data_IF_168120251323
#
_entry.id   IF_168120251323
#
_cell.length_a   1.000
_cell.length_b   1.000
_cell.length_c   1.000
_cell.angle_alpha   90.00
_cell.angle_beta   90.00
_cell.angle_gamma   90.00
#
_symmetry.space_group_name_H-M   'P 1'
#
loop_
_entity.id
_entity.type
_entity.pdbx_description
1 polymer ?
#
# COMPACT_ATOMS: atom_id res chain seq x y z
N UNK A 1 2.49 -15.42 -0.06
CA UNK A 1 4.76 -15.06 0.29
C UNK A 1 5.20 -16.21 -0.78
N UNK A 2 6.41 -15.41 -0.77
CA UNK A 2 7.68 -15.71 -2.23
C UNK A 2 8.34 -16.72 -1.11
N UNK A 3 9.06 -16.31 -0.12
CA UNK A 3 9.99 -16.85 0.60
C UNK A 3 9.46 -18.38 1.44
N UNK A 4 9.45 -19.27 0.74
CA UNK A 4 9.64 -20.67 1.73
C UNK A 4 9.87 -20.47 3.16
N UNK A 5 11.17 -20.13 3.45
CA UNK A 5 11.07 -19.69 4.93
C UNK A 5 10.52 -19.20 5.77
N UNK A 6 9.38 -18.03 4.99
CA UNK A 6 8.31 -17.23 5.54
C UNK A 6 7.04 -18.09 5.84
N UNK A 7 6.61 -18.93 4.80
CA UNK A 7 5.91 -19.70 5.14
C UNK A 7 5.98 -20.77 6.30
N UNK A 8 6.96 -21.14 6.34
CA UNK A 8 7.43 -22.50 7.61
C UNK A 8 7.22 -21.71 8.53
N UNK A 9 7.92 -20.47 8.80
CA UNK A 9 7.73 -19.70 9.97
C UNK A 9 6.57 -19.25 10.11
N UNK A 10 5.41 -18.96 9.25
CA UNK A 10 4.12 -18.39 9.63
C UNK A 10 3.09 -20.04 10.31
N UNK A 11 3.58 -21.31 9.14
CA UNK A 11 2.93 -21.98 9.58
C UNK A 11 3.06 -22.44 11.17
N UNK A 12 4.50 -22.82 11.36
CA UNK A 12 5.08 -23.15 12.53
C UNK A 12 4.50 -22.91 14.12
N UNK A 13 5.09 -21.26 14.09
CA UNK A 13 4.59 -20.17 14.90
C UNK A 13 3.17 -20.06 15.24
N UNK A 14 2.58 -19.42 13.95
CA UNK A 14 0.77 -18.75 14.32
C UNK A 14 -0.47 -20.38 13.01
N UNK A 15 0.18 -21.36 13.38
CA UNK A 15 -0.59 -22.45 12.48
C UNK A 15 -1.49 -22.10 11.35
N UNK A 16 -0.53 -20.94 10.44
CA UNK A 16 -1.22 -20.23 8.81
C UNK A 16 -1.05 -20.89 8.08
N UNK A 17 -1.37 -21.33 7.17
CA UNK A 17 -1.21 -22.06 5.64
C UNK A 17 -1.12 -21.12 4.60
N UNK A 18 0.11 -20.15 4.72
CA UNK A 18 0.13 -19.27 3.74
C UNK A 18 0.89 -20.04 2.54
N UNK A 19 0.01 -19.81 1.59
CA UNK A 19 0.32 -20.26 0.01
C UNK A 19 1.63 -19.59 -0.75
N UNK A 20 1.91 -20.21 -1.63
CA UNK A 20 3.26 -19.32 -2.28
C UNK A 20 2.58 -18.46 -3.18
N UNK A 21 3.59 -17.57 -3.60
CA UNK A 21 2.06 -16.16 -4.89
C UNK A 21 2.10 -17.05 -5.93
N UNK A 22 2.73 -18.10 -6.53
CA UNK A 22 2.32 -19.10 -7.70
C UNK A 22 0.64 -19.04 -7.50
N UNK A 23 0.40 -19.62 -6.65
CA UNK A 23 -1.07 -20.27 -6.03
C UNK A 23 -1.90 -19.36 -6.27
N UNK A 24 -1.83 -18.00 -7.13
CA UNK A 24 -2.76 -16.89 -7.33
C UNK A 24 -3.51 -17.35 -8.52
N UNK A 25 -2.85 -18.47 -9.41
CA UNK A 25 -3.09 -19.07 -10.61
C UNK A 25 -4.07 -20.11 -10.41
N UNK A 26 -3.88 -20.51 -9.57
CA UNK A 26 -5.05 -21.78 -9.22
C UNK A 26 -6.47 -21.35 -8.59
N UNK A 27 -6.91 -20.27 -8.55
CA UNK A 27 -7.91 -19.56 -8.29
C UNK A 27 -8.97 -19.50 -9.47
N UNK A 28 -9.74 -19.85 -9.62
CA UNK A 28 -10.77 -19.42 -10.40
C UNK A 28 -11.46 -17.36 -10.09
N UNK A 29 -11.53 -17.20 -11.37
CA UNK A 29 -11.75 -16.22 -11.82
C UNK A 29 -13.46 -15.98 -11.00
N UNK A 30 -13.68 -14.20 -10.22
CA UNK A 30 -14.50 -14.43 -9.38
C UNK A 30 -14.52 -14.98 -8.10
N UNK A 31 -13.13 -15.55 -7.62
CA UNK A 31 -13.05 -16.15 -6.34
C UNK A 31 -13.19 -15.07 -5.02
N UNK A 32 -13.08 -14.15 -4.87
CA UNK A 32 -12.85 -12.80 -3.88
C UNK A 32 -14.33 -11.98 -3.93
N UNK A 33 -14.82 -11.76 -3.02
CA UNK A 33 -15.74 -10.26 -2.85
C UNK A 33 -13.91 -9.66 -2.00
N UNK A 34 -13.21 -9.59 -1.40
CA UNK A 34 -12.07 -8.70 -1.19
C UNK A 34 -10.82 -9.33 -1.19
N UNK A 35 -9.99 -8.13 -1.67
CA UNK A 35 -8.35 -8.61 -2.40
C UNK A 35 -7.90 -7.57 -1.12
N UNK A 36 -6.73 -7.78 -0.54
CA UNK A 36 -6.12 -6.45 0.57
C UNK A 36 -4.64 -6.68 -0.10
N UNK A 37 -3.59 -6.07 0.15
CA UNK A 37 -2.65 -5.44 -0.37
C UNK A 37 -1.82 -4.37 0.93
N UNK A 38 -1.28 -5.24 1.54
CA UNK A 38 -0.85 -3.91 2.65
C UNK A 38 0.81 -4.06 2.88
N UNK A 39 0.99 -2.64 2.15
CA UNK A 39 2.57 -2.60 1.67
C UNK A 39 3.67 -4.03 1.24
N UNK A 40 2.65 -4.13 0.08
CA UNK A 40 2.95 -5.10 -1.09
C UNK A 40 2.93 -4.46 -2.53
N UNK A 41 2.49 -3.85 -3.11
CA UNK A 41 2.29 -3.39 -4.30
C UNK A 41 3.43 -2.82 -4.63
N UNK A 42 4.26 -1.91 -3.92
CA UNK A 42 5.61 -0.99 -3.93
C UNK A 42 6.71 -2.19 -4.37
N UNK A 43 6.58 -3.60 -4.04
CA UNK A 43 7.77 -4.43 -4.02
C UNK A 43 7.22 -5.63 -5.40
N UNK A 44 6.06 -5.53 -5.93
CA UNK A 44 5.74 -6.40 -6.97
C UNK A 44 6.39 -6.32 -8.57
N UNK A 45 7.18 -6.66 -9.13
CA UNK A 45 7.71 -6.89 -10.40
C UNK A 45 6.96 -6.55 -11.51
N UNK A 46 5.70 -7.64 -11.70
CA UNK A 46 5.24 -7.91 -12.55
C UNK A 46 3.50 -6.62 -12.51
N UNK A 47 4.18 -5.70 -12.18
CA UNK A 47 2.83 -4.96 -11.77
C UNK A 47 1.45 -5.07 -12.38
N UNK A 48 1.97 -4.64 -13.63
CA UNK A 48 0.47 -4.70 -14.61
C UNK A 48 -0.71 -5.91 -14.36
N UNK A 49 0.44 -6.93 -14.75
CA UNK A 49 0.26 -8.61 -14.71
C UNK A 49 -0.86 -9.18 -13.62
N UNK A 50 -0.18 -8.51 -12.35
CA UNK A 50 -0.58 -8.84 -10.96
C UNK A 50 -2.29 -7.93 -10.60
N UNK A 51 -2.12 -6.54 -11.26
CA UNK A 51 -3.66 -5.86 -11.18
C UNK A 51 -4.62 -6.57 -12.26
N UNK A 52 -4.25 -7.18 -13.62
CA UNK A 52 -4.97 -7.49 -14.46
C UNK A 52 -5.41 -9.18 -13.47
N UNK A 53 -4.90 -10.29 -13.20
CA UNK A 53 -4.83 -11.05 -12.21
C UNK A 53 -5.67 -10.57 -10.92
N UNK A 54 -5.34 -9.52 -10.42
CA UNK A 54 -6.42 -9.05 -9.06
C UNK A 54 -7.65 -9.51 -9.32
N UNK A 55 -7.68 -8.41 -10.29
CA UNK A 55 -9.01 -7.88 -11.59
C UNK A 55 -9.74 -9.45 -11.81
N UNK A 56 -9.21 -10.18 -12.28
CA UNK A 56 -10.14 -11.55 -12.60
C UNK A 56 -10.56 -12.23 -11.66
N UNK A 57 -9.58 -12.20 -10.55
CA UNK A 57 -10.19 -12.97 -9.43
C UNK A 57 -11.35 -12.68 -8.38
N UNK A 58 -11.73 -11.22 -8.58
CA UNK A 58 -12.59 -10.75 -7.84
C UNK A 58 -13.38 -10.86 -8.27
N UNK A 59 -14.66 -11.06 -7.49
CA UNK A 59 -16.18 -10.85 -8.19
C UNK A 59 -16.50 -9.64 -8.55
N UNK A 60 -17.56 -9.21 -9.41
CA UNK A 60 -17.49 -8.40 -9.99
C UNK A 60 -18.22 -6.57 -8.70
N UNK A 61 -18.74 -7.26 -8.00
CA UNK A 61 -18.72 -6.44 -6.66
C UNK A 61 -17.86 -6.12 -5.94
N UNK A 62 -16.97 -7.27 -6.10
CA UNK A 62 -15.84 -7.09 -5.03
C UNK A 62 -14.91 -5.95 -4.94
N UNK A 63 -14.24 -5.95 -4.29
CA UNK A 63 -13.57 -4.63 -3.24
C UNK A 63 -11.94 -5.26 -3.64
N UNK A 64 -10.93 -4.23 -3.90
CA UNK A 64 -9.27 -4.48 -4.08
C UNK A 64 -9.29 -3.02 -2.80
N UNK A 65 -8.25 -3.57 -1.78
CA UNK A 65 -8.24 -2.26 -0.95
C UNK A 65 -6.74 -2.49 -0.99
N UNK A 66 -5.70 -1.35 -0.80
CA UNK A 66 -3.96 -1.41 -1.63
C UNK A 66 -3.75 -0.04 -0.13
N UNK A 67 -2.49 -0.77 0.72
CA UNK A 67 -2.00 0.69 1.43
C UNK A 67 -0.65 0.39 0.75
N UNK A 68 -0.07 1.83 0.05
CA UNK A 68 1.26 2.00 -0.38
C UNK A 68 1.61 3.10 0.04
N UNK A 69 3.25 3.75 0.87
CA UNK A 69 3.56 4.96 1.06
C UNK A 69 3.10 5.76 0.00
N UNK A 70 3.17 6.83 0.37
CA UNK A 70 2.67 7.72 -0.43
C UNK A 70 3.98 8.98 -1.06
N UNK A 71 4.86 9.01 -1.63
CA UNK A 71 5.80 10.21 -2.00
C UNK A 71 5.61 11.54 -1.97
N UNK A 72 4.07 11.58 -2.36
CA UNK A 72 3.90 12.96 -2.23
C UNK A 72 3.55 13.78 -0.73
N UNK A 73 3.92 13.18 0.45
CA UNK A 73 3.29 13.41 1.74
C UNK A 73 4.00 14.39 2.35
N UNK A 74 3.91 14.61 3.89
CA UNK A 74 4.33 15.92 4.33
C UNK A 74 5.85 15.52 4.34
N UNK A 75 6.16 14.10 5.47
CA UNK A 75 7.74 13.45 5.52
C UNK A 75 8.21 13.36 4.35
N UNK A 76 7.94 12.90 3.14
CA UNK A 76 8.53 12.69 2.30
C UNK A 76 9.23 13.81 1.31
N UNK A 77 8.41 15.14 1.35
CA UNK A 77 8.35 16.25 0.94
C UNK A 77 9.88 17.20 1.89
N UNK A 78 9.63 16.62 2.93
CA UNK A 78 10.51 17.36 3.85
C UNK A 78 12.00 16.75 4.03
N UNK A 79 12.10 15.23 3.93
CA UNK A 79 13.18 14.47 3.84
C UNK A 79 13.71 14.20 2.47
N UNK A 80 13.25 14.97 1.47
CA UNK A 80 13.51 14.20 -0.21
C UNK A 80 13.98 13.01 -0.34
N UNK A 81 14.83 13.13 -1.23
CA UNK A 81 15.65 11.61 -1.28
C UNK A 81 16.13 11.03 0.25
N UNK A 82 16.24 11.38 0.85
CA UNK A 82 16.56 10.60 2.24
C UNK A 82 15.47 9.87 2.82
N UNK A 83 14.39 9.89 2.69
CA UNK A 83 12.48 9.17 3.42
C UNK A 83 12.95 7.85 3.45
N UNK A 84 12.97 7.59 4.37
CA UNK A 84 12.90 5.96 4.30
C UNK A 84 12.10 5.04 4.18
N UNK A 85 10.81 5.32 3.74
CA UNK A 85 10.12 4.70 2.57
C UNK A 85 9.91 4.84 0.85
N UNK A 86 11.20 5.60 0.82
CA UNK A 86 11.64 5.00 -0.55
C UNK A 86 12.56 3.30 -0.61
N UNK A 87 13.22 3.25 0.42
CA UNK A 87 13.42 1.65 0.65
C UNK A 87 14.21 0.87 -1.09
N UNK A 88 15.11 1.73 -1.52
CA UNK A 88 15.34 1.50 -2.58
C UNK A 88 16.58 0.51 -2.08
N UNK A 89 16.78 -0.58 -2.93
CA UNK A 89 15.90 -1.23 -4.26
C UNK A 89 14.97 -1.87 -3.86
N UNK A 90 14.53 -2.70 -2.51
CA UNK A 90 13.31 -2.88 -2.31
C UNK A 90 11.87 -2.40 -2.79
N UNK A 91 11.36 -1.06 -2.46
CA UNK A 91 10.59 -0.72 -3.41
C UNK A 91 10.93 -0.84 -4.77
N UNK A 92 10.27 -0.84 -5.94
CA UNK A 92 10.39 -0.90 -7.25
C UNK A 92 9.24 0.29 -7.34
N UNK A 93 8.54 0.74 -6.65
CA UNK A 93 7.37 1.45 -7.33
C UNK A 93 7.30 2.81 -5.97
N UNK A 94 6.87 3.90 -6.64
CA UNK A 94 6.54 4.57 -5.39
C UNK A 94 5.21 5.75 -6.50
N UNK A 95 4.73 5.57 -5.39
CA UNK A 95 2.99 5.99 -5.62
C UNK A 95 2.83 7.35 -4.84
N UNK A 96 1.79 8.09 -5.75
CA UNK A 96 1.41 9.36 -4.99
C UNK A 96 -0.50 9.07 -5.37
N UNK A 97 -0.99 9.89 -4.39
CA UNK A 97 -2.72 9.67 -4.91
C UNK A 97 -3.57 9.95 -6.21
N UNK A 98 -2.26 10.36 -6.97
CA UNK A 98 -2.87 10.62 -8.55
C UNK A 98 -2.51 9.59 -9.22
N UNK A 99 -0.88 8.95 -8.92
CA UNK A 99 -0.23 7.77 -10.09
C UNK A 99 -1.21 6.48 -9.37
N UNK A 100 -1.60 6.29 -8.09
CA UNK A 100 -1.86 5.09 -8.02
C UNK A 100 -3.77 4.95 -8.51
N UNK A 101 -4.51 5.94 -8.79
CA UNK A 101 -5.85 6.22 -9.22
C UNK A 101 -5.96 6.03 -10.86
N UNK A 102 -4.58 6.63 -11.35
CA UNK A 102 -4.31 6.65 -13.00
C UNK A 102 -4.00 5.25 -13.13
N UNK A 103 -3.53 4.21 -12.48
CA UNK A 103 -2.65 3.54 -12.47
C UNK A 103 -4.15 2.66 -12.36
N UNK A 104 -4.91 2.43 -11.18
CA UNK A 104 -6.09 1.67 -10.66
C UNK A 104 -6.99 1.61 -12.27
N UNK A 105 -7.66 3.22 -12.69
CA UNK A 105 -7.99 3.28 -13.84
C UNK A 105 -8.14 2.63 -15.61
N UNK A 106 -6.43 2.60 -15.71
CA UNK A 106 -5.43 1.65 -16.65
C UNK A 106 -6.43 0.41 -16.74
N UNK A 107 -6.06 -0.41 -15.32
CA UNK A 107 -6.77 -1.67 -15.28
C UNK A 107 -8.26 -1.74 -15.06
N UNK A 108 -9.08 -1.08 -15.43
CA UNK A 108 -10.11 -0.81 -14.96
C UNK A 108 -10.97 -1.38 -13.79
N UNK A 109 -10.38 -0.42 -13.19
CA UNK A 109 -10.97 -0.40 -11.51
C UNK A 109 -11.14 1.31 -11.29
N UNK A 110 -12.27 1.77 -10.56
CA UNK A 110 -12.53 3.11 -10.08
C UNK A 110 -12.24 3.08 -8.46
N UNK A 111 -11.46 4.57 -8.42
CA UNK A 111 -11.16 4.30 -6.46
C UNK A 111 -12.10 4.91 -6.14
N UNK A 112 -12.49 4.23 -5.26
CA UNK A 112 -14.08 4.28 -4.29
C UNK A 112 -13.42 5.03 -3.37
N UNK A 113 -12.87 5.36 -2.52
CA UNK A 113 -12.55 5.77 -1.20
C UNK A 113 -11.08 5.48 -1.30
N UNK A 114 -10.13 6.56 -0.17
CA UNK A 114 -9.28 7.26 0.71
C UNK A 114 -8.82 7.23 1.50
N UNK A 115 -7.95 6.77 2.23
CA UNK A 115 -8.33 6.68 3.40
C UNK A 115 -6.71 7.01 4.02
N UNK A 116 -6.08 8.04 4.82
CA UNK A 116 -5.10 7.64 5.95
C UNK A 116 -4.47 7.16 6.78
N UNK A 117 -3.18 6.22 6.38
CA UNK A 117 -2.90 5.87 7.57
C UNK A 117 -1.67 6.69 8.50
N UNK A 118 -2.48 7.86 9.44
CA UNK A 118 -1.62 8.78 9.82
C UNK A 118 -0.48 8.25 11.09
N UNK A 119 -0.50 6.68 11.09
CA UNK A 119 0.58 6.87 12.27
C UNK A 119 2.22 6.27 11.53
N UNK A 120 1.91 5.57 10.26
CA UNK A 120 3.10 5.62 9.64
C UNK A 120 3.94 6.94 9.69
N UNK A 121 3.85 8.11 9.53
CA UNK A 121 4.67 9.02 9.56
C UNK A 121 5.59 8.90 11.04
N UNK A 122 5.14 8.64 12.19
CA UNK A 122 6.03 8.28 12.69
C UNK A 122 6.86 6.99 13.02
N UNK A 123 6.85 6.13 12.93
CA UNK A 123 7.64 5.32 12.19
C UNK A 123 8.68 5.42 10.90
N UNK A 124 8.58 6.28 9.90
CA UNK A 124 9.29 6.51 8.31
C UNK A 124 9.69 7.62 9.33
N UNK A 125 9.19 8.52 10.22
CA UNK A 125 9.97 9.72 10.46
C UNK A 125 11.72 9.12 10.88
N UNK A 126 11.33 8.47 12.24
CA UNK A 126 12.41 7.83 13.08
C UNK A 126 13.30 7.28 12.34
N UNK A 127 12.85 5.99 11.20
CA UNK A 127 13.39 5.37 10.64
C UNK A 127 14.86 6.30 9.48
N UNK A 128 14.00 7.41 9.10
CA UNK A 128 14.46 8.36 8.13
C UNK A 128 16.06 9.10 8.71
N UNK A 129 15.60 9.49 9.90
CA UNK A 129 15.80 10.54 11.20
C UNK A 129 17.69 9.34 11.50
N UNK A 130 17.38 8.55 11.75
CA UNK A 130 17.94 6.89 11.87
C UNK A 130 19.67 6.81 10.79
N UNK A 131 18.95 6.65 9.60
CA UNK A 131 19.46 6.28 8.46
C UNK A 131 20.30 7.88 8.20
N UNK A 132 19.80 8.91 8.56
CA UNK A 132 20.90 10.05 8.42
C UNK A 132 21.52 10.07 9.10
N UNK A 133 21.94 9.26 10.64
CA UNK A 133 22.75 9.41 11.50
C UNK A 133 22.76 10.65 12.32
N UNK A 134 21.41 11.14 12.36
CA UNK A 134 21.36 12.38 13.37
C UNK A 134 21.33 11.79 14.92
N UNK A 135 21.99 12.90 15.47
CA UNK A 135 21.88 13.01 17.08
C UNK A 135 20.51 12.97 17.49
N UNK A 136 20.37 11.88 18.48
CA UNK A 136 18.41 12.26 18.54
C UNK A 136 17.48 12.13 17.84
N UNK A 137 17.77 10.76 17.18
CA UNK A 137 17.34 10.35 15.62
C UNK A 137 15.50 10.27 16.56
N UNK A 138 15.18 9.43 17.51
CA UNK A 138 14.09 9.52 17.92
C UNK A 138 12.92 10.50 18.34
N UNK A 139 13.75 11.57 19.29
CA UNK A 139 13.05 12.77 19.24
C UNK A 139 12.63 13.69 17.95
N UNK A 140 14.04 13.74 17.32
CA UNK A 140 13.51 14.73 16.12
C UNK A 140 12.49 13.76 14.96
N UNK A 141 12.33 12.78 14.90
CA UNK A 141 11.46 11.81 14.27
C UNK A 141 9.77 11.81 14.56
N UNK A 142 10.29 11.80 16.23
CA UNK A 142 8.91 12.23 17.07
C UNK A 142 8.16 13.70 16.49
N UNK A 143 9.03 14.51 16.46
CA UNK A 143 8.70 15.67 16.16
C UNK A 143 8.15 15.58 14.53
N UNK A 144 9.12 15.19 13.59
CA UNK A 144 8.46 15.53 12.13
C UNK A 144 6.91 14.50 12.27
N UNK A 145 6.81 13.48 12.66
CA UNK A 145 6.05 12.20 12.79
C UNK A 145 4.61 13.18 12.79
N UNK A 146 4.72 13.97 14.30
CA UNK A 146 3.89 14.62 14.86
C UNK A 146 3.33 15.73 13.78
N UNK A 147 4.18 16.60 13.23
CA UNK A 147 4.08 17.73 12.16
C UNK A 147 3.45 17.05 11.10
N UNK A 148 4.27 15.57 10.41
CA UNK A 148 2.91 14.87 9.15
C UNK A 148 1.69 14.72 10.14
N UNK A 149 1.31 14.00 10.78
CA UNK A 149 0.27 13.50 11.28
C UNK A 149 -1.13 15.10 11.01
N UNK A 150 -0.50 16.36 11.81
CA UNK A 150 -1.54 17.16 11.95
C UNK A 150 -1.82 17.53 10.35
N UNK A 151 -0.56 17.60 9.71
CA UNK A 151 -0.82 18.10 8.17
C UNK A 151 -1.68 17.11 7.52
N UNK A 152 -1.61 15.55 7.96
CA UNK A 152 -2.38 14.22 7.53
C UNK A 152 -4.06 15.00 7.67
N UNK A 153 -4.57 15.32 9.05
CA UNK A 153 -5.38 15.85 9.70
C UNK A 153 -5.76 17.13 9.06
N UNK A 154 -5.34 17.95 8.40
CA UNK A 154 -5.89 19.03 7.45
C UNK A 154 -5.73 18.89 5.92
N UNK A 155 -5.53 18.13 5.37
CA UNK A 155 -5.39 16.95 4.06
C UNK A 155 -4.80 15.90 4.34
N UNK A 156 -5.80 14.74 4.15
CA UNK A 156 -5.34 13.57 4.12
C UNK A 156 -4.45 13.06 2.96
N UNK A 157 -4.57 13.54 1.89
CA UNK A 157 -3.55 13.34 1.01
C UNK A 157 -1.80 13.54 1.15
N UNK A 158 -2.22 14.16 2.80
CA UNK A 158 -0.47 14.25 2.74
C UNK A 158 0.58 13.27 3.91
N UNK A 159 -0.55 11.86 4.24
CA UNK A 159 -0.42 10.81 5.20
C UNK A 159 0.39 10.37 4.43
N UNK A 160 1.64 9.83 5.32
CA UNK A 160 2.86 9.25 4.89
C UNK A 160 2.27 7.99 4.42
N UNK A 161 1.57 7.00 4.80
CA UNK A 161 0.57 6.12 3.70
C UNK A 161 -0.31 6.26 3.51
N UNK A 162 -1.07 5.51 2.73
CA UNK A 162 -2.23 5.57 2.37
C UNK A 162 -3.20 4.36 1.96
N UNK A 163 -4.40 4.09 2.36
CA UNK A 163 -5.02 3.20 1.43
C UNK A 163 -6.17 3.81 1.01
N UNK A 164 -6.30 2.57 -0.41
CA UNK A 164 -7.19 3.21 -1.19
C UNK A 164 -8.08 1.77 -1.27
N UNK A 165 -9.55 2.24 -2.08
CA UNK A 165 -10.39 1.12 -2.36
C UNK A 165 -10.66 1.20 -3.17
N UNK A 166 -10.99 -0.05 -4.23
CA UNK A 166 -10.29 -0.05 -5.75
C UNK A 166 -12.12 -0.92 -5.82
N UNK A 167 -12.76 -0.54 -6.96
CA UNK A 167 -14.33 -1.57 -7.22
C UNK A 167 -14.14 -1.39 -9.27
N UNK A 168 -14.60 -2.88 -9.14
CA UNK A 168 -14.35 -2.84 -10.77
C UNK A 168 -15.37 -1.89 -11.57
N UNK A 169 -14.46 -0.99 -12.65
CA UNK A 169 -15.60 -0.40 -13.39
C UNK A 169 -16.54 -1.29 -14.35
N UNK A 170 -17.70 -0.69 -14.21
CA UNK A 170 -19.27 -1.51 -14.45
C UNK A 170 -19.99 -2.14 -13.33
N UNK A 171 -19.56 -2.42 -12.10
CA UNK A 171 -20.26 -2.97 -10.89
C UNK A 171 -21.01 -2.35 -10.28
N UNK A 172 -21.26 -0.84 -11.17
CA UNK A 172 -22.21 -0.26 -10.45
C UNK A 172 -23.50 0.28 -11.22
N UNK A 173 -24.07 -0.60 -11.79
CA UNK A 173 -25.27 -1.16 -12.42
C UNK A 173 -26.09 -1.22 -11.61
N UNK A 174 -26.47 -1.15 -10.36
CA UNK A 174 -27.38 -1.41 -9.74
C UNK A 174 -27.88 -1.20 -7.87
N UNK A 175 -27.46 -0.06 -7.60
CA UNK A 175 -27.69 1.04 -6.57
C UNK A 175 -28.58 1.72 -7.39
N UNK A 176 -29.35 1.98 -7.71
CA UNK A 176 -30.15 3.55 -7.80
C UNK A 176 -31.57 2.90 -7.63
N UNK A 177 -32.01 2.95 -6.15
CA UNK A 177 -33.56 3.05 -5.80
C UNK A 177 -33.71 2.50 -4.35
#
# INVERSE_FOLDING_TARGET
>A
EKSAQARAFAKEHFNLDVKPHTALKDFAPGSFDVITLWHVMEHLEPLNETWETLRSLLTEKGVLIVAVPNCSSFDAKKYGAYWAAYDVPRHLWHFTPGTIQQFGSKHGFIMAERHPMPFDAFYVSMLTEKHMRHSCAFLRGMITGTLAWFSALVKKERSSSMIYVFRKKGGEKGIRD
#
